data_IF_286781321745
#
_entry.id   IF_286781321745
#
_cell.length_a   1.000
_cell.length_b   1.000
_cell.length_c   1.000
_cell.angle_alpha   90.00
_cell.angle_beta   90.00
_cell.angle_gamma   90.00
#
_symmetry.space_group_name_H-M   'P 1'
#
loop_
_entity.id
_entity.type
_entity.pdbx_description
1 polymer ?
#
# COMPACT_ATOMS: atom_id res chain seq x y z
N UNK A 1 11.90 -23.26 29.49
CA UNK A 1 11.05 -23.30 28.65
C UNK A 1 10.34 -24.81 28.00
N UNK A 2 9.05 -24.59 27.23
CA UNK A 2 8.17 -26.18 27.10
C UNK A 2 8.72 -26.59 26.27
N UNK A 3 8.74 -28.24 26.11
CA UNK A 3 8.57 -28.58 24.59
C UNK A 3 8.37 -28.62 23.43
N UNK A 4 7.02 -27.99 23.82
CA UNK A 4 6.17 -27.50 22.76
C UNK A 4 6.69 -26.17 22.05
N UNK A 5 7.32 -25.50 22.49
CA UNK A 5 8.00 -24.18 22.03
C UNK A 5 9.31 -24.12 21.84
N UNK A 6 9.88 -25.31 21.84
CA UNK A 6 10.87 -25.85 21.52
C UNK A 6 11.71 -26.42 20.24
N UNK A 7 9.86 -27.51 20.12
CA UNK A 7 10.20 -28.00 18.82
C UNK A 7 10.36 -27.21 17.77
N UNK A 8 8.94 -26.46 17.43
CA UNK A 8 9.10 -25.43 16.16
C UNK A 8 10.39 -24.75 15.58
N UNK A 9 11.48 -24.34 16.57
CA UNK A 9 12.60 -23.61 16.81
C UNK A 9 13.76 -24.30 16.35
N UNK A 10 13.66 -26.06 16.87
CA UNK A 10 14.78 -26.97 16.02
C UNK A 10 15.13 -27.34 15.11
N UNK A 11 14.11 -26.96 14.06
CA UNK A 11 15.15 -26.99 12.77
C UNK A 11 15.88 -25.90 12.05
N UNK A 12 15.59 -24.44 12.75
CA UNK A 12 16.55 -23.48 12.62
C UNK A 12 17.20 -23.34 13.39
N UNK A 13 17.54 -23.67 14.84
CA UNK A 13 18.40 -24.10 15.66
C UNK A 13 20.08 -25.29 15.04
N UNK A 14 19.13 -26.03 14.43
CA UNK A 14 20.08 -27.15 13.97
C UNK A 14 20.68 -26.66 12.29
N UNK A 15 19.77 -25.83 12.17
CA UNK A 15 20.55 -25.10 10.33
C UNK A 15 21.07 -23.93 10.79
N UNK A 16 21.49 -23.18 11.70
CA UNK A 16 22.10 -22.23 12.20
C UNK A 16 21.80 -20.78 11.47
N UNK A 17 20.19 -20.87 11.44
CA UNK A 17 19.57 -19.64 10.89
C UNK A 17 19.14 -19.14 12.16
N UNK A 18 18.81 -19.51 13.33
CA UNK A 18 18.42 -18.81 14.25
C UNK A 18 19.39 -17.61 15.03
N UNK A 19 18.01 -16.81 15.58
CA UNK A 19 19.14 -15.59 16.27
C UNK A 19 20.04 -16.16 17.72
N UNK A 20 20.92 -15.22 17.81
CA UNK A 20 21.52 -15.37 19.79
C UNK A 20 20.65 -15.60 20.80
N UNK A 21 19.57 -14.83 20.74
CA UNK A 21 18.51 -15.07 21.83
C UNK A 21 18.04 -16.58 21.95
N UNK A 22 17.79 -16.95 20.46
CA UNK A 22 16.88 -18.50 20.50
C UNK A 22 17.84 -19.08 20.69
N UNK A 23 18.89 -19.32 20.23
CA UNK A 23 19.80 -20.00 20.40
C UNK A 23 21.05 -20.47 21.54
N UNK A 24 20.56 -19.59 22.61
CA UNK A 24 20.81 -19.64 24.55
C UNK A 24 19.65 -20.12 24.83
N UNK A 25 18.15 -19.92 24.46
CA UNK A 25 17.18 -20.42 25.04
C UNK A 25 17.03 -21.74 24.87
N UNK A 26 17.37 -22.37 23.17
CA UNK A 26 17.40 -23.54 22.93
C UNK A 26 18.11 -24.31 23.15
N UNK A 27 19.64 -23.98 23.66
CA UNK A 27 20.61 -24.82 24.05
C UNK A 27 20.43 -25.08 25.59
N UNK A 28 19.72 -23.77 26.33
CA UNK A 28 19.69 -24.08 27.81
C UNK A 28 18.40 -25.27 28.10
N UNK A 29 17.54 -25.50 26.89
CA UNK A 29 16.37 -26.33 27.27
C UNK A 29 16.92 -27.90 26.63
N UNK A 30 17.96 -27.96 25.95
CA UNK A 30 18.73 -29.00 24.96
C UNK A 30 19.62 -29.35 26.55
N UNK A 31 20.08 -28.92 27.60
CA UNK A 31 21.05 -29.41 28.11
C UNK A 31 19.99 -29.99 29.43
N UNK A 32 18.98 -30.00 29.79
CA UNK A 32 18.05 -30.17 30.68
C UNK A 32 17.22 -31.69 30.49
N UNK A 33 16.56 -31.22 28.91
CA UNK A 33 15.53 -32.24 28.21
C UNK A 33 16.05 -33.17 27.17
N UNK A 34 16.15 -34.03 27.42
CA UNK A 34 16.70 -35.59 26.92
C UNK A 34 15.74 -35.95 25.50
N UNK A 35 14.67 -36.04 25.81
CA UNK A 35 13.61 -36.22 24.60
C UNK A 35 14.09 -34.52 23.18
N UNK A 36 14.09 -33.82 23.75
CA UNK A 36 14.22 -32.41 22.58
C UNK A 36 16.03 -32.79 22.38
N UNK A 37 17.08 -32.82 23.08
CA UNK A 37 18.38 -33.46 23.02
C UNK A 37 18.09 -34.36 21.39
N UNK A 38 17.47 -35.54 21.86
CA UNK A 38 17.26 -36.26 20.67
C UNK A 38 16.83 -36.04 19.57
N UNK A 39 15.44 -35.17 19.92
CA UNK A 39 15.15 -34.77 18.02
C UNK A 39 15.81 -33.93 17.57
N UNK A 40 17.04 -32.98 18.28
CA UNK A 40 17.56 -31.86 17.71
C UNK A 40 18.91 -32.94 17.11
N UNK A 41 19.19 -34.63 17.73
CA UNK A 41 20.46 -35.10 16.94
C UNK A 41 19.57 -36.05 15.84
N UNK A 42 18.73 -36.11 15.70
CA UNK A 42 17.72 -36.53 14.11
C UNK A 42 17.79 -35.86 13.15
N UNK A 43 17.64 -34.39 14.01
CA UNK A 43 17.10 -33.33 12.82
C UNK A 43 18.89 -33.56 12.18
N UNK A 44 20.00 -33.57 12.94
CA UNK A 44 20.90 -32.71 12.84
C UNK A 44 21.84 -34.22 11.67
N UNK A 45 21.60 -34.82 11.83
CA UNK A 45 21.60 -36.36 11.21
C UNK A 45 20.89 -36.40 9.68
N UNK A 46 19.55 -35.72 9.82
CA UNK A 46 18.87 -35.43 8.64
C UNK A 46 19.77 -34.46 7.24
N UNK A 47 19.33 -33.24 8.56
CA UNK A 47 20.38 -32.36 7.32
C UNK A 47 22.05 -33.10 6.87
N UNK A 48 22.42 -33.46 7.81
CA UNK A 48 23.83 -33.79 7.04
C UNK A 48 23.67 -34.64 5.91
N UNK A 49 22.56 -35.78 5.79
CA UNK A 49 22.01 -36.49 4.93
C UNK A 49 21.75 -35.94 3.66
N UNK A 50 21.07 -34.65 3.92
CA UNK A 50 20.58 -34.12 2.77
C UNK A 50 21.55 -32.77 2.20
N UNK A 51 22.67 -32.47 2.80
CA UNK A 51 23.88 -32.03 2.43
C UNK A 51 25.10 -33.03 1.47
N UNK A 52 25.03 -33.84 1.78
CA UNK A 52 25.60 -34.74 1.42
C UNK A 52 25.25 -35.20 -0.37
N UNK A 53 24.08 -34.66 -0.34
CA UNK A 53 23.70 -35.29 -1.89
C UNK A 53 23.83 -33.98 -2.75
N UNK A 54 25.00 -34.36 -4.23
CA UNK A 54 25.48 -33.25 -4.72
C UNK A 54 24.11 -32.63 -5.29
N UNK A 55 25.10 -30.99 -5.28
CA UNK A 55 24.40 -29.95 -5.12
C UNK A 55 23.58 -29.73 -7.06
N UNK A 56 22.15 -30.24 -6.76
CA UNK A 56 21.65 -29.87 -7.73
C UNK A 56 21.69 -28.59 -9.15
N UNK A 57 22.57 -28.42 -9.51
CA UNK A 57 22.85 -27.31 -10.49
C UNK A 57 21.60 -27.24 -11.52
N UNK A 58 20.83 -26.39 -11.05
CA UNK A 58 20.23 -26.61 -12.94
C UNK A 58 20.55 -26.60 -14.18
N UNK A 59 20.30 -26.68 -15.10
CA UNK A 59 21.20 -25.88 -16.18
C UNK A 59 20.56 -24.67 -17.06
N UNK A 60 22.15 -23.88 -17.57
CA UNK A 60 21.77 -22.54 -17.72
C UNK A 60 20.34 -22.31 -18.32
N UNK A 61 20.06 -23.18 -19.16
CA UNK A 61 18.74 -22.81 -20.12
C UNK A 61 17.50 -22.53 -19.13
N UNK A 62 17.61 -23.24 -18.32
CA UNK A 62 16.69 -23.15 -16.80
C UNK A 62 16.37 -21.90 -16.18
N UNK A 63 17.72 -21.14 -16.23
CA UNK A 63 17.37 -19.72 -15.98
C UNK A 63 16.95 -18.66 -16.70
N UNK A 64 17.34 -18.84 -18.15
CA UNK A 64 16.51 -18.17 -19.28
C UNK A 64 15.15 -18.32 -19.53
N UNK A 65 14.83 -19.65 -19.10
CA UNK A 65 13.44 -19.85 -19.29
C UNK A 65 12.32 -19.43 -18.00
N UNK A 66 12.83 -19.26 -16.65
CA UNK A 66 12.56 -18.94 -15.45
C UNK A 66 11.91 -18.05 -15.71
N UNK A 67 12.80 -17.12 -15.84
CA UNK A 67 12.40 -15.10 -15.98
C UNK A 67 10.48 -15.32 -16.92
N UNK A 68 10.65 -15.36 -17.65
CA UNK A 68 9.62 -15.70 -18.56
C UNK A 68 8.20 -16.36 -17.85
N UNK A 69 8.74 -17.59 -17.66
CA UNK A 69 7.44 -18.04 -17.12
C UNK A 69 7.04 -17.32 -15.51
N UNK A 70 7.91 -17.02 -14.85
CA UNK A 70 7.79 -16.25 -13.94
C UNK A 70 6.89 -14.63 -14.39
N UNK A 71 7.62 -14.21 -15.01
CA UNK A 71 6.42 -12.86 -15.57
C UNK A 71 5.18 -13.14 -16.04
N UNK A 72 5.20 -14.48 -16.59
CA UNK A 72 3.61 -15.10 -17.28
C UNK A 72 2.68 -15.25 -15.82
N UNK A 73 3.55 -15.37 -14.78
CA UNK A 73 2.20 -16.20 -14.06
C UNK A 73 2.08 -14.79 -13.26
N UNK A 74 2.75 -13.93 -12.61
CA UNK A 74 2.59 -12.02 -12.36
C UNK A 74 1.77 -11.76 -12.95
N UNK A 75 1.79 -11.68 -14.27
CA UNK A 75 0.64 -11.20 -15.56
C UNK A 75 -0.39 -12.00 -14.70
N UNK A 76 -0.36 -13.17 -14.99
CA UNK A 76 -1.76 -13.89 -15.01
C UNK A 76 -2.47 -13.65 -13.54
N UNK A 77 -2.12 -13.62 -12.74
CA UNK A 77 -1.88 -13.64 -11.41
C UNK A 77 -3.15 -11.99 -11.25
N UNK A 78 -2.14 -10.97 -11.94
CA UNK A 78 -2.42 -9.24 -11.80
C UNK A 78 -3.86 -9.64 -12.60
N UNK A 79 -3.95 -10.27 -13.64
CA UNK A 79 -4.93 -10.38 -14.65
C UNK A 79 -6.29 -11.34 -13.80
N UNK A 80 -5.92 -11.88 -13.32
CA UNK A 80 -7.47 -12.31 -11.80
C UNK A 80 -7.55 -11.44 -10.91
N UNK A 81 -6.89 -10.63 -10.75
CA UNK A 81 -6.94 -8.95 -10.04
C UNK A 81 -8.34 -8.13 -10.24
N UNK A 82 -8.85 -7.76 -8.98
CA UNK A 82 -9.92 -6.87 -9.79
C UNK A 82 -9.99 -5.53 -10.51
N UNK A 83 -10.73 -5.55 -11.81
CA UNK A 83 -9.91 -4.93 -12.84
C UNK A 83 -9.59 -3.72 -12.27
N UNK A 84 -9.03 -2.64 -13.18
CA UNK A 84 -8.00 -1.77 -12.58
C UNK A 84 -8.70 -0.41 -12.49
N UNK A 85 -9.80 -0.34 -13.04
CA UNK A 85 -11.19 0.70 -12.86
C UNK A 85 -11.56 0.72 -11.58
N UNK A 86 -11.72 -0.86 -10.49
CA UNK A 86 -12.10 -1.14 -9.36
C UNK A 86 -11.01 -0.24 -8.46
N UNK A 87 -9.93 -0.24 -8.55
CA UNK A 87 -8.99 0.14 -7.92
C UNK A 87 -8.55 1.67 -8.10
N UNK A 88 -8.67 2.34 -8.97
CA UNK A 88 -8.76 3.61 -9.29
C UNK A 88 -10.54 4.13 -8.05
N UNK A 89 -11.10 3.98 -8.30
CA UNK A 89 -12.28 4.32 -7.86
C UNK A 89 -12.36 3.46 -6.10
N UNK A 90 -12.30 2.66 -5.71
CA UNK A 90 -11.93 1.93 -4.24
C UNK A 90 -11.10 2.91 -3.39
N UNK A 91 -10.05 3.50 -3.89
CA UNK A 91 -9.06 3.97 -2.86
C UNK A 91 -9.48 5.54 -2.64
N UNK A 92 -10.22 6.17 -3.79
CA UNK A 92 -10.51 7.69 -3.14
C UNK A 92 -12.10 7.48 -2.59
N UNK A 93 -12.53 6.28 -2.63
CA UNK A 93 -13.74 6.35 -1.88
C UNK A 93 -13.48 5.36 -0.39
N UNK A 94 -12.43 4.91 0.14
CA UNK A 94 -12.19 4.37 0.84
C UNK A 94 -11.63 5.54 1.79
N UNK A 95 -11.14 6.43 1.12
CA UNK A 95 -10.02 7.55 1.80
C UNK A 95 -11.12 8.50 2.15
N UNK A 96 -12.55 8.79 1.35
CA UNK A 96 -13.54 9.75 1.67
C UNK A 96 -14.41 8.82 2.86
N UNK A 97 -14.59 7.85 2.87
CA UNK A 97 -15.65 7.44 3.47
C UNK A 97 -14.32 7.48 4.98
N UNK A 98 -13.18 7.05 5.26
CA UNK A 98 -12.36 7.52 6.40
C UNK A 98 -12.58 8.76 7.28
N UNK A 99 -12.46 9.29 5.79
CA UNK A 99 -12.05 11.17 6.45
C UNK A 99 -13.48 11.71 6.82
N UNK A 100 -14.72 11.10 6.71
CA UNK A 100 -15.95 11.31 6.69
C UNK A 100 -16.45 10.76 8.29
N UNK A 101 -16.02 9.61 8.34
CA UNK A 101 -15.99 9.35 10.16
C UNK A 101 -15.23 9.61 11.12
N UNK A 102 -13.90 10.36 10.43
CA UNK A 102 -12.88 11.26 11.16
C UNK A 102 -14.10 11.97 11.57
N UNK A 103 -14.40 12.85 10.69
CA UNK A 103 -15.02 13.65 10.76
C UNK A 103 -16.33 13.97 11.53
N UNK A 104 -16.93 13.23 11.84
CA UNK A 104 -18.27 12.50 12.38
C UNK A 104 -17.92 12.40 13.64
N UNK A 105 -16.25 11.46 13.89
CA UNK A 105 -15.84 11.16 15.40
C UNK A 105 -15.23 12.73 16.10
N UNK A 106 -14.56 13.40 15.46
CA UNK A 106 -14.18 14.68 15.80
C UNK A 106 -15.66 16.13 15.78
N UNK A 107 -16.16 15.80 14.75
CA UNK A 107 -17.41 17.13 15.08
C UNK A 107 -17.82 16.68 16.33
N UNK A 108 -18.24 18.13 17.84
CA UNK A 108 -19.30 17.64 18.17
C UNK A 108 -20.17 18.22 17.81
N UNK A 109 -21.51 17.41 18.13
CA UNK A 109 -23.08 17.48 17.49
C UNK A 109 -23.55 18.88 17.56
N UNK A 110 -23.68 18.91 15.93
CA UNK A 110 -23.86 20.45 15.74
C UNK A 110 -25.75 20.39 16.03
N UNK A 111 -26.22 20.35 16.92
CA UNK A 111 -27.16 19.98 16.91
C UNK A 111 -28.47 19.88 18.47
N UNK A 112 -28.50 21.47 18.68
CA UNK A 112 -29.37 21.19 20.00
C UNK A 112 -29.13 20.68 21.27
N UNK A 113 -28.28 21.05 22.19
CA UNK A 113 -28.11 21.35 23.37
C UNK A 113 -27.52 22.54 23.60
N UNK A 114 -28.36 23.50 23.70
CA UNK A 114 -28.18 24.53 24.39
C UNK A 114 -28.68 24.67 25.67
N UNK A 115 -27.61 24.64 26.72
CA UNK A 115 -27.86 23.79 28.20
C UNK A 115 -29.14 25.00 29.07
N UNK A 116 -29.72 24.74 29.25
CA UNK A 116 -31.06 24.87 30.26
C UNK A 116 -30.81 26.22 31.05
N UNK A 117 -29.08 26.42 31.15
CA UNK A 117 -28.46 27.00 32.13
C UNK A 117 -28.70 29.09 31.30
N UNK A 118 -28.41 28.62 29.99
CA UNK A 118 -28.84 30.22 29.08
C UNK A 118 -29.91 30.71 29.49
N UNK A 119 -30.80 30.10 29.50
CA UNK A 119 -32.35 30.88 29.65
C UNK A 119 -31.94 31.83 31.21
N UNK A 120 -31.58 30.70 31.81
CA UNK A 120 -31.47 31.16 33.47
C UNK A 120 -30.34 32.17 33.84
N UNK A 121 -29.77 32.16 32.88
CA UNK A 121 -28.46 33.74 32.44
C UNK A 121 -29.40 35.04 31.99
N UNK A 122 -30.22 34.83 30.59
CA UNK A 122 -30.90 35.29 30.14
C UNK A 122 -31.50 36.20 31.24
N UNK A 123 -32.39 35.60 32.14
CA UNK A 123 -33.27 35.66 33.14
C UNK A 123 -32.79 37.03 33.99
N UNK A 124 -31.80 36.39 34.64
CA UNK A 124 -30.98 37.44 35.65
C UNK A 124 -30.45 38.62 35.03
N UNK A 125 -30.08 38.77 33.70
CA UNK A 125 -29.85 39.69 32.98
C UNK A 125 -30.22 40.89 33.71
N UNK A 126 -30.02 41.98 33.98
CA UNK A 126 -30.37 43.18 34.04
C UNK A 126 -30.74 44.01 32.53
N UNK A 127 -31.65 44.62 32.41
CA UNK A 127 -32.14 45.37 30.80
C UNK A 127 -30.79 46.24 30.47
N UNK A 128 -30.37 46.92 31.84
CA UNK A 128 -29.34 48.23 32.04
C UNK A 128 -27.37 47.26 31.52
N UNK A 129 -27.08 46.05 31.08
CA UNK A 129 -26.04 45.32 30.93
C UNK A 129 -26.08 45.12 29.57
N UNK A 130 -27.37 44.55 29.14
CA UNK A 130 -27.95 44.88 27.50
C UNK A 130 -27.08 45.84 26.79
N UNK A 131 -27.58 46.69 27.12
CA UNK A 131 -27.80 48.29 26.42
C UNK A 131 -26.48 48.45 26.77
N UNK A 132 -25.09 48.13 28.08
CA UNK A 132 -23.66 48.73 27.50
C UNK A 132 -22.98 47.83 26.98
N UNK A 133 -23.73 46.89 26.53
CA UNK A 133 -23.36 45.65 25.20
C UNK A 133 -23.34 46.03 23.84
N UNK A 134 -24.35 46.50 24.01
CA UNK A 134 -24.94 46.87 22.47
C UNK A 134 -24.22 48.18 22.35
N UNK A 135 -23.93 49.15 23.45
CA UNK A 135 -23.05 50.23 23.06
C UNK A 135 -21.40 49.67 23.04
N UNK A 136 -21.06 48.86 23.71
CA UNK A 136 -19.50 48.81 23.18
C UNK A 136 -19.55 47.77 22.11
N UNK A 137 -20.84 47.42 21.75
CA UNK A 137 -20.42 46.79 20.06
C UNK A 137 -20.61 47.62 18.98
N UNK A 138 -21.43 48.53 18.90
CA UNK A 138 -21.35 49.83 18.33
C UNK A 138 -20.25 50.76 18.06
N UNK A 139 -19.72 50.89 19.18
CA UNK A 139 -18.00 51.45 19.42
C UNK A 139 -16.90 50.59 18.66
N UNK A 140 -17.17 49.36 18.92
CA UNK A 140 -16.12 48.45 18.26
C UNK A 140 -16.54 48.29 16.48
N UNK A 141 -17.46 48.22 15.70
CA UNK A 141 -17.91 48.56 14.66
C UNK A 141 -17.17 50.18 13.97
N UNK A 142 -17.80 51.08 14.59
CA UNK A 142 -17.37 51.65 14.18
C UNK A 142 -15.52 52.43 14.38
N UNK A 143 -14.71 51.53 14.98
CA UNK A 143 -13.58 51.56 15.30
C UNK A 143 -12.91 50.37 14.34
N UNK A 144 -13.64 49.12 13.78
CA UNK A 144 -12.97 48.47 12.56
C UNK A 144 -12.78 49.47 11.43
N UNK A 145 -11.97 50.21 10.96
CA UNK A 145 -11.94 50.22 9.44
C UNK A 145 -11.87 49.29 8.85
N UNK A 146 -12.96 49.26 8.02
CA UNK A 146 -12.97 48.48 6.99
C UNK A 146 -11.93 48.18 5.79
N UNK A 147 -11.11 47.21 6.30
CA UNK A 147 -10.01 47.05 5.47
C UNK A 147 -10.61 46.57 4.20
N UNK A 148 -10.94 47.41 3.67
CA UNK A 148 -10.98 47.53 1.94
C UNK A 148 -9.66 46.49 1.66
N UNK A 149 -10.29 44.93 1.53
CA UNK A 149 -8.88 44.75 0.52
C UNK A 149 -9.12 44.75 -0.85
N UNK A 150 -8.59 45.32 -1.43
CA UNK A 150 -8.83 46.48 -2.87
C UNK A 150 -9.15 45.00 -3.73
N UNK A 151 -10.27 45.23 -4.95
CA UNK A 151 -11.04 44.74 -5.59
C UNK A 151 -9.48 44.57 -6.87
N UNK A 152 -9.55 43.47 -7.64
CA UNK A 152 -8.51 43.63 -8.61
C UNK A 152 -7.07 43.08 -8.27
N UNK A 153 -6.79 42.27 -8.41
CA UNK A 153 -5.47 41.15 -9.28
C UNK A 153 -5.69 42.06 -10.56
N UNK A 154 -5.20 42.91 -11.13
CA UNK A 154 -4.68 43.07 -12.54
C UNK A 154 -3.95 41.61 -13.06
N UNK A 155 -4.40 41.30 -14.22
CA UNK A 155 -3.77 39.84 -15.27
C UNK A 155 -2.74 39.96 -15.58
N UNK A 156 -1.75 41.72 -15.18
CA UNK A 156 -0.33 41.60 -16.06
C UNK A 156 0.47 40.91 -14.99
N UNK A 157 0.21 40.75 -13.70
CA UNK A 157 1.27 40.05 -12.74
C UNK A 157 1.75 38.88 -13.02
N UNK A 158 0.96 38.38 -13.99
CA UNK A 158 0.61 36.34 -13.89
C UNK A 158 2.10 36.21 -15.31
N UNK A 159 2.51 37.55 -16.19
CA UNK A 159 3.64 37.62 -17.10
C UNK A 159 5.02 37.95 -16.58
N UNK A 160 4.99 38.12 -15.20
CA UNK A 160 6.36 38.23 -14.59
C UNK A 160 6.75 37.03 -13.94
N UNK A 161 6.07 36.29 -13.39
CA UNK A 161 6.09 34.98 -12.64
C UNK A 161 6.63 34.01 -13.57
N UNK A 162 6.06 33.83 -14.64
CA UNK A 162 6.29 32.90 -15.95
C UNK A 162 7.84 33.31 -16.27
N UNK A 163 7.98 34.69 -16.62
CA UNK A 163 9.58 34.78 -16.71
C UNK A 163 10.59 34.72 -16.15
N UNK A 164 10.05 34.79 -14.43
CA UNK A 164 11.09 34.16 -13.44
C UNK A 164 11.35 32.70 -13.31
N UNK A 165 10.12 31.86 -13.50
CA UNK A 165 9.76 30.49 -13.62
C UNK A 165 11.13 29.42 -14.49
N UNK A 166 11.47 30.17 -15.69
CA UNK A 166 12.65 29.79 -16.43
C UNK A 166 12.28 28.35 -17.30
N UNK A 167 11.06 28.79 -18.02
CA UNK A 167 10.74 27.21 -19.05
C UNK A 167 11.67 27.50 -20.04
N UNK A 168 13.02 27.77 -20.06
CA UNK A 168 14.10 27.25 -21.44
C UNK A 168 14.07 26.47 -21.58
N UNK A 169 13.26 25.73 -22.79
CA UNK A 169 13.33 24.27 -23.42
C UNK A 169 14.74 24.12 -24.10
N UNK A 170 15.57 22.85 -23.67
CA UNK A 170 16.40 22.18 -24.41
C UNK A 170 16.25 20.69 -24.24
N UNK A 171 15.92 20.25 -25.04
CA UNK A 171 15.69 18.73 -25.34
C UNK A 171 17.61 18.05 -25.43
N UNK A 172 17.45 16.67 -25.45
CA UNK A 172 17.12 16.34 -26.84
C UNK A 172 16.72 14.87 -26.89
N UNK A 173 16.54 14.26 -28.02
CA UNK A 173 16.23 13.09 -28.67
C UNK A 173 15.13 12.24 -27.93
N UNK A 174 14.50 11.87 -29.09
CA UNK A 174 14.74 11.32 -30.41
C UNK A 174 14.60 9.88 -30.67
N UNK A 175 13.19 9.82 -30.88
CA UNK A 175 12.98 8.32 -32.25
C UNK A 175 11.85 8.55 -32.51
N UNK A 176 11.17 8.90 -33.76
CA UNK A 176 10.44 8.47 -34.35
C UNK A 176 10.13 7.09 -34.55
N UNK A 177 8.76 6.64 -33.53
CA UNK A 177 8.05 5.31 -33.96
C UNK A 177 6.39 5.27 -34.30
N UNK A 178 6.91 5.09 -35.82
CA UNK A 178 5.36 5.15 -36.29
C UNK A 178 4.46 3.70 -36.19
N UNK A 179 3.75 4.03 -34.74
CA UNK A 179 3.04 3.25 -34.12
C UNK A 179 1.81 2.55 -35.39
N UNK A 180 2.08 1.78 -36.45
CA UNK A 180 1.38 0.89 -36.95
C UNK A 180 -0.08 0.35 -36.41
N UNK A 181 -0.85 0.35 -35.81
CA UNK A 181 -2.08 -0.52 -35.55
C UNK A 181 -2.47 -1.72 -36.22
N UNK A 182 -1.45 -2.55 -36.93
CA UNK A 182 -1.63 -3.91 -37.20
C UNK A 182 -2.86 -4.30 -36.62
N UNK A 183 -3.75 -4.39 -36.26
CA UNK A 183 -4.68 -5.62 -35.70
C UNK A 183 -4.69 -6.43 -36.99
N UNK A 184 -4.12 -7.12 -37.05
CA UNK A 184 -3.67 -8.45 -37.47
C UNK A 184 -4.71 -9.46 -36.75
N UNK A 185 -5.72 -9.87 -37.85
CA UNK A 185 -6.72 -10.06 -38.04
C UNK A 185 -6.31 -11.87 -37.94
N UNK A 186 -5.91 -12.86 -36.74
CA UNK A 186 -5.75 -13.99 -36.32
C UNK A 186 -7.37 -15.10 -36.57
N UNK A 187 -7.74 -14.95 -37.63
CA UNK A 187 -8.95 -15.65 -38.11
C UNK A 187 -8.33 -17.28 -37.81
N UNK A 188 -9.09 -17.76 -37.41
CA UNK A 188 -9.72 -19.25 -36.63
C UNK A 188 -8.83 -20.25 -38.00
N UNK A 189 -8.12 -19.92 -38.86
CA UNK A 189 -7.81 -20.81 -39.81
C UNK A 189 -6.15 -21.17 -39.78
N UNK A 190 -5.76 -20.53 -37.93
CA UNK A 190 -4.21 -21.21 -37.81
C UNK A 190 -4.38 -22.17 -37.17
N UNK A 191 -5.72 -22.39 -35.78
CA UNK A 191 -6.29 -23.30 -35.31
C UNK A 191 -5.85 -24.74 -35.92
N UNK A 192 -6.85 -24.76 -37.22
CA UNK A 192 -6.62 -26.11 -38.32
C UNK A 192 -5.11 -27.20 -38.34
N UNK A 193 -4.26 -26.29 -37.96
CA UNK A 193 -2.81 -26.96 -38.34
C UNK A 193 -2.12 -27.52 -37.63
N UNK A 194 -2.26 -27.33 -36.13
CA UNK A 194 -1.46 -28.11 -34.96
C UNK A 194 -1.98 -29.23 -34.19
N UNK A 195 -2.99 -29.36 -34.82
CA UNK A 195 -4.23 -30.43 -34.08
C UNK A 195 -2.95 -32.43 -35.06
N UNK A 196 -3.00 -32.02 -36.22
CA UNK A 196 -3.18 -33.21 -37.10
C UNK A 196 -1.11 -33.98 -36.40
N UNK A 197 -0.22 -32.74 -35.93
CA UNK A 197 0.91 -33.12 -35.41
C UNK A 197 1.23 -33.59 -33.81
N UNK A 198 -0.25 -33.78 -33.54
CA UNK A 198 -0.34 -34.59 -32.50
C UNK A 198 -0.51 -36.23 -32.47
N UNK A 199 -1.17 -36.03 -33.17
CA UNK A 199 -1.39 -37.20 -33.47
C UNK A 199 -1.03 -38.45 -33.71
N UNK A 200 0.46 -37.82 -34.77
CA UNK A 200 1.30 -38.77 -35.35
C UNK A 200 2.13 -39.38 -34.36
N UNK A 201 2.13 -38.60 -33.04
CA UNK A 201 3.73 -38.88 -31.76
C UNK A 201 2.66 -40.21 -30.44
N UNK A 202 1.60 -40.35 -31.08
CA UNK A 202 1.21 -41.19 -30.22
C UNK A 202 0.76 -42.83 -30.92
N UNK A 203 1.37 -43.20 -32.44
CA UNK A 203 0.96 -44.63 -32.63
C UNK A 203 2.78 -44.96 -32.46
N UNK A 204 3.50 -44.40 -31.79
CA UNK A 204 5.16 -45.00 -31.74
C UNK A 204 5.31 -45.16 -30.09
N UNK A 205 4.38 -46.27 -29.91
CA UNK A 205 5.02 -46.87 -28.80
C UNK A 205 4.38 -48.74 -28.38
#
# INVERSE_FOLDING_TARGET
MRCREVGPELPDFVGGRSDEETNRRVSGHLDECPACTRQAQELRALFVRLDEREAWSPAEAYWTSILPRVHRRLEENAARGLPQWTTRFALPVAAAIVLAAAVIKIAPPTGEDYPANFSVLLEQLPPDELQRVTDQQAVSEILQPVLEEPSATSSDDLEDVKTILGEDGSGPAGTDAEMMTGAEDWSDQDAGQLLPMLEERDTSN
#
